data_IF_965283398043
#
_entry.id   IF_965283398043
#
_cell.length_a   1.000
_cell.length_b   1.000
_cell.length_c   1.000
_cell.angle_alpha   90.00
_cell.angle_beta   90.00
_cell.angle_gamma   90.00
#
_symmetry.space_group_name_H-M   'P 1'
#
loop_
_entity.id
_entity.type
_entity.pdbx_description
1 polymer ?
2 water ?
#
# COMPACT_ATOMS: atom_id res chain seq x y z
N UNK A 35 23.34 19.69 10.13
CA UNK A 35 21.93 19.73 9.75
C UNK A 35 21.27 21.07 10.09
N UNK A 36 20.75 21.75 9.06
CA UNK A 36 19.93 22.95 9.23
C UNK A 36 18.46 22.61 8.99
N UNK A 37 17.73 22.38 10.07
CA UNK A 37 16.37 21.89 9.97
C UNK A 37 15.37 22.90 9.37
N UNK A 38 15.42 24.14 9.84
CA UNK A 38 14.49 25.15 9.36
C UNK A 38 14.45 25.20 7.83
N UNK A 39 15.59 24.94 7.19
CA UNK A 39 15.65 24.96 5.73
C UNK A 39 15.14 23.67 5.10
N UNK A 40 15.58 22.54 5.64
CA UNK A 40 15.20 21.25 5.09
C UNK A 40 13.70 21.08 5.19
N UNK A 41 13.14 21.58 6.28
CA UNK A 41 11.73 21.35 6.58
C UNK A 41 10.79 22.25 5.78
N UNK A 42 11.34 23.25 5.10
CA UNK A 42 10.49 24.27 4.52
C UNK A 42 9.48 23.75 3.50
N UNK A 43 9.93 22.90 2.57
CA UNK A 43 8.98 22.37 1.58
C UNK A 43 7.91 21.43 2.17
N UNK A 44 8.14 20.93 3.38
CA UNK A 44 7.16 20.07 4.05
C UNK A 44 6.12 20.92 4.74
N UNK A 45 6.55 22.06 5.26
CA UNK A 45 5.63 23.00 5.84
C UNK A 45 4.64 23.50 4.79
N UNK A 46 5.17 23.84 3.62
CA UNK A 46 4.36 24.27 2.48
C UNK A 46 3.39 23.17 2.07
N UNK A 47 3.92 21.95 1.87
CA UNK A 47 3.13 20.79 1.45
C UNK A 47 1.93 20.52 2.38
N UNK A 48 2.13 20.57 3.69
CA UNK A 48 1.03 20.36 4.61
C UNK A 48 -0.06 21.39 4.40
N UNK A 49 0.36 22.63 4.13
CA UNK A 49 -0.57 23.73 3.94
C UNK A 49 -1.42 23.56 2.68
N UNK A 50 -0.77 23.22 1.56
CA UNK A 50 -1.47 22.93 0.30
C UNK A 50 -2.34 21.67 0.35
N UNK A 51 -1.80 20.60 0.92
CA UNK A 51 -2.57 19.38 1.06
C UNK A 51 -3.82 19.64 1.92
N UNK A 52 -3.67 20.42 2.98
CA UNK A 52 -4.82 20.78 3.81
C UNK A 52 -5.91 21.41 2.94
N UNK A 53 -5.56 22.48 2.23
CA UNK A 53 -6.56 23.23 1.46
C UNK A 53 -7.13 22.38 0.31
N UNK A 54 -6.28 21.61 -0.37
CA UNK A 54 -6.75 20.67 -1.39
C UNK A 54 -7.77 19.66 -0.81
N UNK A 55 -7.39 18.96 0.27
CA UNK A 55 -8.27 17.95 0.86
C UNK A 55 -9.56 18.49 1.48
N UNK A 56 -9.55 19.76 1.90
CA UNK A 56 -10.73 20.35 2.52
C UNK A 56 -11.77 20.76 1.47
N UNK A 57 -11.32 20.79 0.21
CA UNK A 57 -12.15 21.15 -0.92
C UNK A 57 -12.94 19.98 -1.48
N UNK A 58 -12.53 18.77 -1.14
CA UNK A 58 -13.27 17.59 -1.51
C UNK A 58 -14.63 17.67 -0.81
N UNK A 59 -14.58 18.01 0.48
CA UNK A 59 -15.78 18.09 1.29
C UNK A 59 -16.68 19.24 0.84
N UNK A 60 -16.09 20.37 0.46
CA UNK A 60 -16.86 21.48 -0.08
C UNK A 60 -17.61 21.04 -1.34
N UNK A 61 -16.97 20.24 -2.17
CA UNK A 61 -17.55 19.82 -3.44
C UNK A 61 -18.73 18.91 -3.25
N UNK A 62 -18.60 17.98 -2.33
CA UNK A 62 -19.67 17.05 -2.07
C UNK A 62 -20.86 17.85 -1.59
N UNK A 63 -20.63 18.74 -0.63
CA UNK A 63 -21.71 19.52 -0.02
C UNK A 63 -22.40 20.47 -1.01
N UNK A 64 -21.64 21.15 -1.86
CA UNK A 64 -22.22 22.00 -2.91
C UNK A 64 -23.13 21.16 -3.82
N UNK A 65 -22.68 19.96 -4.18
CA UNK A 65 -23.51 19.04 -4.95
C UNK A 65 -24.58 18.36 -4.07
N UNK A 66 -24.79 18.89 -2.88
CA UNK A 66 -25.74 18.29 -1.93
C UNK A 66 -25.70 16.75 -1.88
N UNK A 67 -24.54 16.20 -1.63
CA UNK A 67 -24.33 14.77 -1.42
C UNK A 67 -23.57 14.52 -0.12
N UNK A 68 -23.63 13.32 0.40
CA UNK A 68 -22.80 12.96 1.54
C UNK A 68 -21.31 13.06 1.20
N UNK A 69 -20.58 13.66 2.13
CA UNK A 69 -19.14 13.84 2.02
C UNK A 69 -18.40 12.77 2.81
N UNK A 70 -17.51 12.03 2.13
CA UNK A 70 -16.69 11.00 2.77
C UNK A 70 -15.74 11.62 3.79
N UNK A 71 -15.41 12.90 3.60
CA UNK A 71 -14.48 13.58 4.48
C UNK A 71 -15.24 14.49 5.44
N UNK A 72 -14.94 14.39 6.74
CA UNK A 72 -15.61 15.23 7.71
C UNK A 72 -14.75 16.43 8.03
N UNK A 73 -13.47 16.19 8.30
CA UNK A 73 -12.52 17.28 8.41
C UNK A 73 -11.08 16.84 8.28
N UNK A 74 -10.17 17.80 8.33
CA UNK A 74 -8.80 17.54 7.94
C UNK A 74 -7.83 18.30 8.81
N UNK A 75 -6.90 17.57 9.40
CA UNK A 75 -5.83 18.15 10.20
C UNK A 75 -4.49 17.76 9.61
N UNK A 76 -3.40 18.30 10.13
CA UNK A 76 -2.09 17.94 9.61
C UNK A 76 -0.95 18.79 10.14
N UNK A 77 0.22 18.20 10.27
CA UNK A 77 1.37 18.91 10.76
C UNK A 77 2.67 18.28 10.32
N UNK A 78 3.73 19.06 10.29
CA UNK A 78 5.03 18.50 10.02
C UNK A 78 5.51 17.78 11.26
N UNK A 79 6.15 16.64 11.08
CA UNK A 79 6.63 15.85 12.21
C UNK A 79 7.76 16.61 12.90
N UNK A 80 7.72 16.68 14.24
CA UNK A 80 8.67 17.48 15.02
C UNK A 80 10.12 17.02 14.85
N UNK A 81 11.08 17.93 14.96
CA UNK A 81 12.48 17.59 14.72
C UNK A 81 13.01 16.40 15.54
N UNK A 82 12.52 16.26 16.77
CA UNK A 82 12.96 15.17 17.65
C UNK A 82 12.44 13.83 17.15
N UNK A 83 11.22 13.83 16.65
CA UNK A 83 10.62 12.60 16.15
C UNK A 83 11.31 12.15 14.87
N UNK A 84 11.70 13.11 14.04
CA UNK A 84 12.46 12.74 12.85
C UNK A 84 13.77 12.02 13.24
N UNK A 85 14.49 12.60 14.21
CA UNK A 85 15.79 12.07 14.62
C UNK A 85 15.66 10.66 15.16
N UNK A 86 14.62 10.42 15.95
CA UNK A 86 14.37 9.10 16.46
C UNK A 86 14.15 8.13 15.31
N UNK A 87 13.23 8.49 14.42
CA UNK A 87 12.94 7.63 13.29
C UNK A 87 14.24 7.37 12.50
N UNK A 88 15.14 8.34 12.50
CA UNK A 88 16.40 8.21 11.76
C UNK A 88 17.30 7.16 12.41
N UNK A 89 17.37 7.23 13.73
CA UNK A 89 18.08 6.26 14.53
C UNK A 89 17.48 4.86 14.39
N UNK A 90 16.16 4.78 14.45
CA UNK A 90 15.47 3.49 14.43
C UNK A 90 15.43 2.82 13.05
N UNK A 91 15.20 3.58 11.99
CA UNK A 91 15.16 3.01 10.65
C UNK A 91 16.53 3.04 9.92
N UNK A 92 17.52 3.71 10.49
CA UNK A 92 18.81 3.82 9.84
C UNK A 92 18.84 4.69 8.58
N UNK A 93 18.19 5.85 8.65
CA UNK A 93 18.15 6.79 7.53
C UNK A 93 19.12 7.94 7.79
N UNK A 94 20.12 8.10 6.93
CA UNK A 94 21.10 9.18 7.07
C UNK A 94 20.46 10.48 6.59
N UNK A 95 20.99 11.63 7.01
CA UNK A 95 20.36 12.90 6.66
C UNK A 95 20.31 13.16 5.15
N UNK A 96 21.37 12.74 4.44
CA UNK A 96 21.40 12.87 2.97
C UNK A 96 20.30 12.06 2.28
N UNK A 97 19.70 11.11 2.99
CA UNK A 97 18.61 10.32 2.41
C UNK A 97 17.24 10.58 3.02
N UNK A 98 17.09 11.67 3.76
CA UNK A 98 15.81 11.95 4.42
C UNK A 98 14.68 12.09 3.40
N UNK A 99 14.84 13.00 2.45
CA UNK A 99 13.77 13.30 1.53
C UNK A 99 13.38 12.05 0.74
N UNK A 100 14.38 11.31 0.27
CA UNK A 100 14.07 10.17 -0.59
C UNK A 100 13.62 8.94 0.21
N UNK A 101 13.97 8.87 1.49
CA UNK A 101 13.72 7.65 2.27
C UNK A 101 12.69 7.74 3.40
N UNK A 102 12.46 8.94 3.94
CA UNK A 102 11.47 9.07 5.02
C UNK A 102 10.08 9.45 4.46
N UNK A 103 9.06 8.72 4.91
CA UNK A 103 7.76 8.73 4.26
C UNK A 103 6.74 9.64 4.92
N UNK A 104 6.93 9.92 6.21
CA UNK A 104 5.91 10.60 6.99
C UNK A 104 6.38 11.90 7.63
N UNK A 105 7.29 12.61 6.98
CA UNK A 105 7.69 13.88 7.53
C UNK A 105 6.46 14.81 7.55
N UNK A 106 5.90 15.10 6.37
CA UNK A 106 4.59 15.73 6.36
C UNK A 106 3.59 14.66 6.72
N UNK A 107 2.69 14.96 7.66
CA UNK A 107 1.68 14.01 8.05
C UNK A 107 0.28 14.61 8.02
N UNK A 108 -0.66 13.94 7.36
CA UNK A 108 -2.02 14.45 7.26
C UNK A 108 -3.05 13.46 7.77
N UNK A 109 -4.15 13.99 8.27
CA UNK A 109 -5.22 13.16 8.79
C UNK A 109 -6.55 13.52 8.17
N UNK A 110 -7.20 12.55 7.55
CA UNK A 110 -8.52 12.76 6.99
C UNK A 110 -9.52 12.04 7.89
N UNK A 111 -10.31 12.82 8.62
CA UNK A 111 -11.34 12.26 9.51
C UNK A 111 -12.64 11.99 8.76
N UNK A 112 -13.04 10.72 8.73
CA UNK A 112 -14.27 10.30 8.07
C UNK A 112 -15.31 9.90 9.11
N UNK A 113 -16.58 9.99 8.74
CA UNK A 113 -17.67 9.62 9.63
C UNK A 113 -17.89 8.10 9.79
N UNK A 114 -17.82 7.35 8.69
CA UNK A 114 -18.07 5.90 8.72
C UNK A 114 -16.88 5.06 8.24
N UNK A 115 -16.73 3.86 8.80
CA UNK A 115 -15.69 2.96 8.31
C UNK A 115 -15.76 2.89 6.78
N UNK A 116 -16.99 2.78 6.28
CA UNK A 116 -17.23 2.67 4.87
C UNK A 116 -16.71 3.86 4.06
N UNK A 117 -16.70 5.05 4.67
CA UNK A 117 -16.22 6.24 3.94
C UNK A 117 -14.73 6.19 3.56
N UNK A 118 -13.98 5.31 4.21
CA UNK A 118 -12.54 5.19 3.95
C UNK A 118 -12.22 4.85 2.48
N UNK A 119 -12.93 3.86 1.93
CA UNK A 119 -12.67 3.46 0.55
C UNK A 119 -13.04 4.55 -0.46
N UNK A 120 -14.08 5.32 -0.15
CA UNK A 120 -14.44 6.45 -1.02
C UNK A 120 -13.33 7.52 -0.98
N UNK A 121 -12.87 7.87 0.21
CA UNK A 121 -11.72 8.77 0.31
C UNK A 121 -10.56 8.20 -0.49
N UNK A 122 -10.44 6.87 -0.51
CA UNK A 122 -9.31 6.21 -1.17
C UNK A 122 -9.42 6.34 -2.68
N UNK A 123 -10.58 6.03 -3.25
CA UNK A 123 -10.82 6.20 -4.68
C UNK A 123 -10.48 7.60 -5.18
N UNK A 124 -10.83 8.59 -4.37
CA UNK A 124 -10.55 9.98 -4.72
C UNK A 124 -9.05 10.24 -4.74
N UNK A 125 -8.36 9.77 -3.71
CA UNK A 125 -6.93 10.00 -3.58
C UNK A 125 -6.12 9.39 -4.74
N UNK A 126 -6.50 8.16 -5.11
CA UNK A 126 -5.82 7.42 -6.19
C UNK A 126 -6.01 8.05 -7.57
N UNK A 127 -7.13 8.72 -7.79
CA UNK A 127 -7.41 9.37 -9.08
C UNK A 127 -6.91 10.83 -9.20
N UNK A 128 -6.30 11.37 -8.14
CA UNK A 128 -5.70 12.71 -8.22
C UNK A 128 -4.42 12.67 -9.08
N UNK A 129 -4.14 13.79 -9.75
CA UNK A 129 -2.96 13.91 -10.61
C UNK A 129 -1.90 14.86 -10.04
N UNK A 130 -2.21 15.55 -8.95
CA UNK A 130 -1.27 16.49 -8.35
C UNK A 130 -0.43 15.85 -7.26
N UNK A 131 -0.56 14.55 -7.14
CA UNK A 131 0.26 13.76 -6.23
C UNK A 131 0.14 12.36 -6.80
N UNK A 132 1.04 11.48 -6.38
CA UNK A 132 0.96 10.10 -6.78
C UNK A 132 0.96 9.20 -5.54
N UNK A 133 -0.02 8.29 -5.46
CA UNK A 133 -0.06 7.30 -4.39
C UNK A 133 1.05 6.24 -4.58
N UNK A 134 1.93 6.07 -3.60
CA UNK A 134 3.02 5.10 -3.75
C UNK A 134 3.02 3.99 -2.73
N UNK A 135 2.17 4.10 -1.71
CA UNK A 135 2.05 3.02 -0.76
C UNK A 135 0.74 3.06 -0.01
N UNK A 136 0.10 1.91 0.17
CA UNK A 136 -1.09 1.83 1.03
C UNK A 136 -0.92 0.75 2.08
N UNK A 137 -1.44 0.98 3.27
CA UNK A 137 -1.42 -0.04 4.32
C UNK A 137 -2.72 -0.03 5.10
N UNK A 138 -3.38 -1.18 5.12
CA UNK A 138 -4.72 -1.26 5.66
C UNK A 138 -4.66 -1.75 7.10
N UNK A 139 -4.96 -0.89 8.07
CA UNK A 139 -5.06 -1.35 9.45
C UNK A 139 -6.49 -1.25 9.94
N UNK A 140 -7.43 -1.38 9.01
CA UNK A 140 -8.85 -1.35 9.35
C UNK A 140 -9.46 -2.76 9.46
N UNK A 141 -9.25 -3.64 8.47
CA UNK A 141 -9.61 -5.07 8.61
C UNK A 141 -8.77 -5.78 9.67
N UNK A 142 -7.56 -5.24 9.88
CA UNK A 142 -6.73 -5.60 11.03
C UNK A 142 -7.55 -5.73 12.31
N UNK A 144 -9.76 -9.46 13.76
CA UNK A 144 -9.90 -9.19 15.20
C UNK A 144 -10.42 -7.78 15.50
N UNK A 145 -11.62 -7.69 16.10
CA UNK A 145 -12.29 -6.42 16.42
C UNK A 145 -11.67 -5.70 17.61
N UNK A 146 -10.45 -5.19 17.46
CA UNK A 146 -9.68 -4.69 18.60
C UNK A 146 -8.32 -4.14 18.13
N UNK A 147 -7.65 -3.40 19.02
CA UNK A 147 -6.41 -2.71 18.69
C UNK A 147 -6.54 -1.50 17.75
N UNK A 148 -5.39 -0.93 17.40
CA UNK A 148 -5.26 0.15 16.42
C UNK A 148 -6.09 -0.05 15.15
N UNK A 149 -6.64 1.05 14.64
CA UNK A 149 -7.46 0.97 13.44
C UNK A 149 -7.22 2.25 12.65
N UNK A 150 -6.70 2.10 11.43
CA UNK A 150 -6.40 3.27 10.63
C UNK A 150 -6.01 2.81 9.23
N UNK A 151 -5.97 3.73 8.28
CA UNK A 151 -5.51 3.41 6.94
C UNK A 151 -4.41 4.39 6.53
N UNK A 152 -3.25 3.89 6.14
CA UNK A 152 -2.12 4.77 5.82
C UNK A 152 -1.83 4.83 4.34
N UNK A 153 -1.75 6.04 3.80
CA UNK A 153 -1.40 6.27 2.41
C UNK A 153 -0.18 7.16 2.32
N UNK A 154 0.80 6.77 1.52
CA UNK A 154 1.96 7.61 1.30
C UNK A 154 1.85 8.18 -0.10
N UNK A 155 2.07 9.48 -0.21
CA UNK A 155 1.99 10.16 -1.48
C UNK A 155 3.27 10.94 -1.73
N UNK A 156 3.72 10.94 -2.98
CA UNK A 156 4.75 11.84 -3.44
C UNK A 156 4.06 13.10 -3.90
N UNK A 157 4.50 14.24 -3.37
CA UNK A 157 3.86 15.51 -3.65
C UNK A 157 4.91 16.50 -4.11
N UNK A 158 4.73 17.02 -5.34
CA UNK A 158 5.66 18.02 -5.86
C UNK A 158 5.32 19.39 -5.29
N UNK A 159 6.27 20.00 -4.60
CA UNK A 159 6.05 21.33 -4.07
C UNK A 159 7.04 22.32 -4.67
N UNK A 160 6.52 23.37 -5.32
CA UNK A 160 7.39 24.41 -5.86
C UNK A 160 7.84 25.35 -4.78
N UNK A 161 9.15 25.54 -4.64
CA UNK A 161 9.71 26.46 -3.67
C UNK A 161 10.35 27.62 -4.45
N UNK A 162 10.84 28.65 -3.75
CA UNK A 162 11.52 29.73 -4.43
C UNK A 162 12.85 29.28 -5.07
N UNK A 163 13.38 28.15 -4.62
CA UNK A 163 14.61 27.64 -5.25
C UNK A 163 14.38 26.45 -6.16
N UNK A 164 13.12 26.15 -6.47
CA UNK A 164 12.79 25.09 -7.40
C UNK A 164 11.86 24.03 -6.82
N UNK A 165 11.57 23.01 -7.63
CA UNK A 165 10.66 21.95 -7.23
C UNK A 165 11.32 20.89 -6.35
N UNK A 166 10.59 20.46 -5.33
CA UNK A 166 11.02 19.37 -4.46
C UNK A 166 9.94 18.30 -4.43
N UNK A 167 10.33 17.04 -4.61
CA UNK A 167 9.37 15.96 -4.44
C UNK A 167 9.46 15.48 -2.99
N UNK A 168 8.44 15.76 -2.17
CA UNK A 168 8.41 15.28 -0.78
C UNK A 168 7.39 14.15 -0.57
N UNK A 169 7.53 13.38 0.51
CA UNK A 169 6.55 12.34 0.79
C UNK A 169 5.71 12.72 2.00
N UNK A 170 4.41 12.52 1.89
CA UNK A 170 3.50 12.83 2.99
C UNK A 170 2.77 11.56 3.41
N UNK A 171 2.56 11.39 4.71
CA UNK A 171 1.72 10.29 5.16
C UNK A 171 0.30 10.77 5.49
N UNK A 172 -0.67 10.27 4.73
CA UNK A 172 -2.06 10.55 4.98
C UNK A 172 -2.71 9.41 5.76
N UNK A 173 -3.20 9.68 6.95
CA UNK A 173 -3.96 8.66 7.67
C UNK A 173 -5.43 8.97 7.61
N UNK A 174 -6.23 7.95 7.33
CA UNK A 174 -7.68 8.09 7.22
C UNK A 174 -8.34 7.38 8.42
N UNK A 175 -9.22 8.07 9.13
CA UNK A 175 -9.70 7.55 10.42
C UNK A 175 -11.13 7.96 10.70
N UNK A 176 -11.87 7.11 11.40
CA UNK A 176 -13.12 7.58 12.02
C UNK A 176 -12.82 8.47 13.23
N UNK A 177 -13.83 9.19 13.69
CA UNK A 177 -13.67 10.00 14.88
C UNK A 177 -13.20 9.11 16.05
N UNK A 178 -13.86 7.96 16.22
CA UNK A 178 -13.49 7.02 17.28
C UNK A 178 -12.08 6.44 17.11
N UNK A 179 -11.72 6.10 15.88
CA UNK A 179 -10.38 5.60 15.59
C UNK A 179 -9.34 6.61 16.02
N UNK A 180 -9.60 7.86 15.68
CA UNK A 180 -8.67 8.93 16.01
C UNK A 180 -8.60 9.19 17.51
N UNK A 181 -9.75 9.17 18.19
CA UNK A 181 -9.81 9.26 19.66
C UNK A 181 -8.88 8.26 20.36
N UNK A 182 -9.03 6.96 20.04
CA UNK A 182 -8.15 5.93 20.57
C UNK A 182 -6.67 6.08 20.16
N UNK A 183 -6.41 6.17 18.86
CA UNK A 183 -5.04 6.23 18.35
C UNK A 183 -4.27 7.40 18.94
N UNK A 184 -4.98 8.48 19.17
CA UNK A 184 -4.39 9.64 19.77
C UNK A 184 -3.98 9.36 21.23
N UNK A 185 -4.86 8.68 21.97
CA UNK A 185 -4.56 8.31 23.35
C UNK A 185 -3.46 7.24 23.47
N UNK A 186 -3.57 6.16 22.72
CA UNK A 186 -2.56 5.10 22.76
C UNK A 186 -1.20 5.64 22.39
N UNK A 187 -1.16 6.57 21.44
CA UNK A 187 0.09 7.15 20.98
C UNK A 187 0.82 7.96 22.06
N UNK A 188 0.08 8.77 22.82
CA UNK A 188 0.69 9.51 23.93
C UNK A 188 1.17 8.58 25.05
N UNK A 189 0.30 7.69 25.49
CA UNK A 189 0.70 6.73 26.53
C UNK A 189 1.95 6.00 26.08
N UNK A 190 1.93 5.53 24.84
CA UNK A 190 3.08 4.87 24.21
C UNK A 190 4.38 5.66 24.31
N UNK A 191 4.38 6.92 23.88
CA UNK A 191 5.57 7.74 24.03
C UNK A 191 6.13 7.57 25.44
N UNK A 192 5.37 8.01 26.43
CA UNK A 192 5.79 8.00 27.83
C UNK A 192 6.37 6.66 28.34
N UNK A 193 5.72 5.56 28.01
CA UNK A 193 6.19 4.23 28.44
C UNK A 193 7.13 3.56 27.43
N UNK A 194 7.40 4.23 26.33
CA UNK A 194 8.21 3.64 25.27
C UNK A 194 7.73 2.25 24.88
N UNK A 195 6.42 2.12 24.61
CA UNK A 195 5.84 0.89 24.10
C UNK A 195 5.75 -0.26 25.10
N UNK A 196 6.25 -0.03 26.31
CA UNK A 196 6.23 -1.07 27.34
C UNK A 196 5.21 -0.78 28.43
N UNK A 197 3.95 -1.14 28.18
CA UNK A 197 2.85 -0.75 29.05
C UNK A 197 2.71 -1.55 30.34
N UNK A 198 2.31 -0.88 31.43
CA UNK A 198 1.86 -1.58 32.64
C UNK A 198 0.80 -2.61 32.26
N UNK A 199 0.35 -3.42 33.21
CA UNK A 199 -0.71 -4.38 32.91
C UNK A 199 -2.06 -3.67 32.76
N UNK A 200 -2.40 -2.85 33.75
CA UNK A 200 -3.71 -2.19 33.76
C UNK A 200 -3.88 -1.34 32.51
N UNK A 201 -2.92 -0.46 32.25
CA UNK A 201 -2.90 0.30 31.00
C UNK A 201 -3.17 -0.62 29.83
N UNK A 202 -2.28 -1.59 29.61
CA UNK A 202 -2.46 -2.56 28.52
C UNK A 202 -3.92 -2.99 28.32
N UNK A 203 -4.52 -3.59 29.34
CA UNK A 203 -5.88 -4.12 29.23
C UNK A 203 -6.93 -3.02 29.10
N UNK A 204 -6.62 -1.85 29.64
CA UNK A 204 -7.48 -0.68 29.50
C UNK A 204 -7.48 -0.20 28.05
N UNK A 205 -6.30 -0.24 27.44
CA UNK A 205 -6.13 0.15 26.04
C UNK A 205 -6.80 -0.86 25.12
N UNK A 206 -6.72 -2.13 25.48
CA UNK A 206 -7.39 -3.11 24.66
C UNK A 206 -8.91 -3.01 24.85
N UNK A 207 -9.34 -2.86 26.10
CA UNK A 207 -10.77 -2.83 26.38
C UNK A 207 -11.39 -1.65 25.66
N UNK A 208 -10.77 -0.51 25.87
CA UNK A 208 -11.15 0.74 25.23
C UNK A 208 -11.18 0.61 23.70
N UNK A 209 -10.17 -0.05 23.16
CA UNK A 209 -10.09 -0.33 21.73
C UNK A 209 -11.28 -1.10 21.18
N UNK A 210 -11.79 -2.06 21.95
CA UNK A 210 -12.92 -2.84 21.47
C UNK A 210 -14.21 -2.03 21.52
N UNK A 211 -14.32 -1.15 22.51
CA UNK A 211 -15.45 -0.22 22.58
C UNK A 211 -15.44 0.74 21.41
N UNK A 212 -14.25 1.22 21.06
CA UNK A 212 -14.08 2.04 19.88
C UNK A 212 -14.65 1.34 18.65
N UNK A 213 -14.22 0.11 18.42
CA UNK A 213 -14.71 -0.68 17.29
C UNK A 213 -16.23 -0.88 17.31
N UNK A 214 -16.80 -1.17 18.48
CA UNK A 214 -18.25 -1.46 18.57
C UNK A 214 -19.09 -0.26 18.12
N UNK A 215 -18.72 0.93 18.63
CA UNK A 215 -19.39 2.18 18.32
C UNK A 215 -19.43 2.39 16.82
N UNK A 216 -18.27 2.25 16.17
CA UNK A 216 -18.17 2.34 14.70
C UNK A 216 -18.96 1.23 14.01
N UNK A 217 -18.84 0.01 14.53
CA UNK A 217 -19.49 -1.12 13.89
C UNK A 217 -21.02 -0.95 13.93
N UNK A 218 -21.52 -0.41 15.03
CA UNK A 218 -22.95 -0.17 15.19
C UNK A 218 -23.49 0.92 14.28
N UNK A 219 -22.84 2.08 14.27
CA UNK A 219 -23.33 3.18 13.46
C UNK A 219 -23.31 2.93 11.94
N UNK A 220 -22.31 2.20 11.45
CA UNK A 220 -22.18 2.00 10.01
C UNK A 220 -23.38 1.24 9.49
N UNK A 221 -24.03 0.48 10.36
CA UNK A 221 -25.13 -0.36 9.93
C UNK A 221 -26.40 0.40 9.60
N UNK A 222 -26.63 1.49 10.33
CA UNK A 222 -27.72 2.42 10.03
C UNK A 222 -27.18 3.63 9.26
N UNK A 223 -26.02 3.47 8.65
CA UNK A 223 -25.35 4.59 7.99
C UNK A 223 -26.16 5.20 6.85
N UNK A 224 -26.84 4.38 6.08
CA UNK A 224 -27.66 4.90 4.98
C UNK A 224 -28.75 5.80 5.52
N UNK A 225 -29.24 5.47 6.71
CA UNK A 225 -30.34 6.19 7.34
C UNK A 225 -29.85 7.55 7.86
N UNK A 226 -28.79 7.52 8.67
CA UNK A 226 -28.17 8.76 9.12
C UNK A 226 -27.83 9.71 7.97
N UNK A 227 -27.23 9.19 6.90
CA UNK A 227 -26.81 10.06 5.80
C UNK A 227 -28.02 10.73 5.23
N UNK A 228 -29.09 9.96 5.13
CA UNK A 228 -30.35 10.42 4.58
C UNK A 228 -30.91 11.56 5.42
N UNK A 229 -30.83 11.43 6.74
CA UNK A 229 -31.32 12.46 7.64
C UNK A 229 -30.51 13.75 7.48
N UNK A 230 -29.19 13.64 7.50
CA UNK A 230 -28.30 14.79 7.35
C UNK A 230 -28.50 15.51 6.03
N UNK A 231 -28.80 14.75 4.98
CA UNK A 231 -28.98 15.32 3.65
C UNK A 231 -30.27 16.14 3.56
N UNK A 232 -30.93 16.29 4.70
CA UNK A 232 -32.02 17.24 4.84
C UNK A 232 -31.45 18.52 5.48
N UNK A 233 -30.74 19.30 4.67
CA UNK A 233 -30.20 20.59 5.08
C UNK A 233 -31.20 21.71 4.78
N UNK B 38 14.49 -25.65 7.32
CA UNK B 38 13.94 -26.36 6.17
C UNK B 38 12.58 -26.93 6.49
N UNK B 39 12.25 -26.93 7.78
CA UNK B 39 10.91 -27.27 8.23
C UNK B 39 10.14 -25.96 8.30
N UNK B 40 10.90 -24.87 8.28
CA UNK B 40 10.34 -23.52 8.33
C UNK B 40 9.63 -23.19 7.03
N UNK B 41 10.19 -23.69 5.93
CA UNK B 41 9.75 -23.33 4.61
C UNK B 41 8.46 -24.02 4.20
N UNK B 42 7.94 -24.90 5.03
CA UNK B 42 6.85 -25.73 4.56
C UNK B 42 5.58 -24.96 4.25
N UNK B 43 5.04 -24.21 5.23
CA UNK B 43 3.75 -23.56 4.95
C UNK B 43 3.83 -22.58 3.76
N UNK B 44 5.04 -22.14 3.42
CA UNK B 44 5.20 -21.23 2.29
C UNK B 44 5.03 -21.98 0.97
N UNK B 45 5.44 -23.24 0.94
CA UNK B 45 5.23 -24.07 -0.24
C UNK B 45 3.75 -24.44 -0.40
N UNK B 46 3.04 -24.64 0.72
CA UNK B 46 1.60 -24.90 0.65
C UNK B 46 0.86 -23.67 0.15
N UNK B 47 1.17 -22.52 0.77
CA UNK B 47 0.57 -21.25 0.42
C UNK B 47 0.68 -20.99 -1.10
N UNK B 48 1.91 -20.89 -1.60
CA UNK B 48 2.14 -20.67 -3.02
C UNK B 48 1.24 -21.59 -3.81
N UNK B 49 1.29 -22.87 -3.44
CA UNK B 49 0.47 -23.89 -4.09
C UNK B 49 -1.02 -23.53 -4.11
N UNK B 50 -1.56 -23.18 -2.95
CA UNK B 50 -2.97 -22.80 -2.80
C UNK B 50 -3.26 -21.51 -3.56
N UNK B 51 -2.42 -20.50 -3.34
CA UNK B 51 -2.61 -19.21 -3.98
C UNK B 51 -2.63 -19.31 -5.49
N UNK B 52 -1.81 -20.20 -6.04
CA UNK B 52 -1.79 -20.46 -7.49
C UNK B 52 -3.15 -20.91 -7.97
N UNK B 53 -3.68 -21.97 -7.35
CA UNK B 53 -4.98 -22.50 -7.71
C UNK B 53 -6.10 -21.48 -7.42
N UNK B 54 -6.07 -20.82 -6.26
CA UNK B 54 -7.00 -19.72 -5.99
C UNK B 54 -6.97 -18.64 -7.08
N UNK B 55 -5.79 -18.10 -7.39
CA UNK B 55 -5.63 -17.08 -8.45
C UNK B 55 -5.93 -17.55 -9.89
N UNK B 56 -5.72 -18.83 -10.20
CA UNK B 56 -6.06 -19.35 -11.54
C UNK B 56 -7.57 -19.50 -11.68
N UNK B 57 -8.24 -19.58 -10.53
CA UNK B 57 -9.68 -19.69 -10.49
C UNK B 57 -10.44 -18.45 -10.88
N UNK B 58 -9.87 -17.27 -10.59
CA UNK B 58 -10.51 -16.01 -10.95
C UNK B 58 -10.69 -15.95 -12.46
N UNK B 59 -9.64 -16.37 -13.15
CA UNK B 59 -9.61 -16.39 -14.60
C UNK B 59 -10.71 -17.31 -15.11
N UNK B 60 -10.76 -18.53 -14.57
CA UNK B 60 -11.80 -19.46 -14.98
C UNK B 60 -13.19 -18.82 -14.89
N UNK B 61 -13.46 -18.10 -13.82
CA UNK B 61 -14.79 -17.51 -13.62
C UNK B 61 -15.18 -16.50 -14.67
N UNK B 62 -14.30 -15.54 -14.93
CA UNK B 62 -14.60 -14.51 -15.94
C UNK B 62 -14.94 -15.17 -17.26
N UNK B 63 -14.20 -16.22 -17.61
CA UNK B 63 -14.34 -16.90 -18.90
C UNK B 63 -15.62 -17.72 -19.05
N UNK B 64 -15.99 -18.46 -18.01
CA UNK B 64 -17.23 -19.22 -18.01
C UNK B 64 -18.40 -18.22 -18.11
N UNK B 65 -18.17 -16.99 -17.62
CA UNK B 65 -19.17 -15.92 -17.69
C UNK B 65 -18.94 -15.11 -18.96
N UNK B 66 -18.01 -15.57 -19.78
CA UNK B 66 -17.72 -14.94 -21.05
C UNK B 66 -17.55 -13.42 -20.97
N UNK B 67 -16.65 -12.97 -20.09
CA UNK B 67 -16.19 -11.59 -20.14
C UNK B 67 -14.66 -11.57 -20.06
N UNK B 68 -14.05 -10.42 -20.35
CA UNK B 68 -12.59 -10.35 -20.29
C UNK B 68 -12.07 -10.63 -18.88
N UNK B 69 -10.96 -11.36 -18.80
CA UNK B 69 -10.31 -11.70 -17.54
C UNK B 69 -9.11 -10.79 -17.28
N UNK B 70 -9.07 -10.15 -16.10
CA UNK B 70 -7.97 -9.25 -15.78
C UNK B 70 -6.69 -10.06 -15.58
N UNK B 71 -6.84 -11.30 -15.14
CA UNK B 71 -5.68 -12.17 -15.01
C UNK B 71 -5.49 -13.02 -16.25
N UNK B 72 -4.27 -13.04 -16.77
CA UNK B 72 -3.95 -13.80 -17.97
C UNK B 72 -3.36 -15.13 -17.56
N UNK B 73 -2.32 -15.11 -16.74
CA UNK B 73 -1.80 -16.34 -16.15
C UNK B 73 -1.01 -16.10 -14.84
N UNK B 74 -0.72 -17.16 -14.09
CA UNK B 74 -0.11 -17.00 -12.78
C UNK B 74 1.08 -17.91 -12.59
N UNK B 75 2.18 -17.34 -12.10
CA UNK B 75 3.33 -18.14 -11.72
C UNK B 75 3.62 -17.90 -10.25
N UNK B 76 4.48 -18.74 -9.66
CA UNK B 76 4.84 -18.57 -8.26
C UNK B 76 5.93 -19.50 -7.83
N UNK B 77 6.69 -19.11 -6.81
CA UNK B 77 7.76 -19.94 -6.30
C UNK B 77 8.22 -19.43 -4.94
N UNK B 78 8.82 -20.31 -4.15
CA UNK B 78 9.33 -19.97 -2.85
C UNK B 78 10.78 -19.50 -2.95
N UNK B 79 11.09 -18.33 -2.43
CA UNK B 79 12.46 -17.81 -2.44
C UNK B 79 13.43 -18.86 -1.87
N UNK B 80 14.56 -19.05 -2.54
CA UNK B 80 15.56 -20.04 -2.11
C UNK B 80 16.24 -19.62 -0.82
N UNK B 81 16.73 -20.60 -0.05
CA UNK B 81 17.41 -20.33 1.21
C UNK B 81 18.53 -19.30 1.02
N UNK B 82 19.28 -19.46 -0.07
CA UNK B 82 20.38 -18.54 -0.36
C UNK B 82 19.91 -17.09 -0.34
N UNK B 83 18.86 -16.80 -1.11
CA UNK B 83 18.31 -15.45 -1.17
C UNK B 83 17.75 -15.03 0.19
N UNK B 84 17.15 -15.99 0.90
CA UNK B 84 16.58 -15.73 2.25
C UNK B 84 17.66 -15.25 3.23
N UNK B 85 18.65 -16.09 3.50
CA UNK B 85 19.75 -15.72 4.39
C UNK B 85 20.45 -14.47 3.87
N UNK B 86 20.74 -14.47 2.58
CA UNK B 86 21.35 -13.32 1.92
C UNK B 86 20.61 -12.02 2.25
N UNK B 87 19.28 -12.11 2.23
CA UNK B 87 18.43 -10.95 2.49
C UNK B 87 18.21 -10.73 3.99
N UNK B 88 18.69 -11.68 4.80
CA UNK B 88 18.59 -11.56 6.24
C UNK B 88 19.65 -10.60 6.76
N UNK B 89 20.73 -10.46 6.00
CA UNK B 89 21.81 -9.55 6.36
C UNK B 89 21.54 -8.15 5.82
N UNK B 90 21.37 -8.06 4.51
CA UNK B 90 21.06 -6.78 3.87
C UNK B 90 19.98 -6.05 4.65
N UNK B 91 18.84 -6.72 4.85
CA UNK B 91 17.74 -6.16 5.63
C UNK B 91 17.93 -6.42 7.13
N UNK B 92 19.07 -7.01 7.49
CA UNK B 92 19.45 -7.20 8.88
C UNK B 92 18.41 -7.87 9.74
N UNK B 93 17.65 -8.80 9.14
CA UNK B 93 16.57 -9.47 9.85
C UNK B 93 17.09 -10.59 10.74
N UNK B 94 16.75 -10.53 12.03
CA UNK B 94 17.06 -11.61 12.95
C UNK B 94 16.29 -12.84 12.52
N UNK B 95 17.01 -13.96 12.36
CA UNK B 95 16.42 -15.20 11.84
C UNK B 95 15.15 -15.66 12.57
N UNK B 96 14.93 -15.17 13.78
CA UNK B 96 13.77 -15.58 14.58
C UNK B 96 12.48 -14.83 14.20
N UNK B 97 12.61 -13.54 13.91
CA UNK B 97 11.48 -12.77 13.38
C UNK B 97 11.52 -12.79 11.85
N UNK B 98 11.37 -13.97 11.29
CA UNK B 98 11.65 -14.20 9.90
C UNK B 98 10.30 -14.27 9.34
N UNK B 99 9.45 -14.94 10.08
CA UNK B 99 8.10 -15.05 9.67
C UNK B 99 7.53 -13.66 9.60
N UNK B 100 7.74 -12.89 10.64
CA UNK B 100 7.16 -11.58 10.69
C UNK B 100 8.20 -10.51 10.50
N UNK B 101 8.79 -10.49 9.33
CA UNK B 101 9.76 -9.45 9.01
C UNK B 101 9.98 -9.45 7.52
N UNK B 102 10.34 -10.60 6.97
CA UNK B 102 10.50 -10.80 5.55
C UNK B 102 9.17 -11.18 4.94
N UNK B 103 8.80 -10.56 3.84
CA UNK B 103 7.42 -10.63 3.35
C UNK B 103 7.33 -11.32 2.02
N UNK B 104 8.48 -11.68 1.46
CA UNK B 104 8.53 -12.23 0.12
C UNK B 104 9.14 -13.61 0.11
N UNK B 105 9.09 -14.29 1.25
CA UNK B 105 9.62 -15.65 1.31
C UNK B 105 8.85 -16.48 0.30
N UNK B 106 7.52 -16.38 0.36
CA UNK B 106 6.67 -16.84 -0.74
C UNK B 106 6.47 -15.66 -1.68
N UNK B 107 6.49 -15.94 -2.98
CA UNK B 107 6.27 -14.94 -4.00
C UNK B 107 5.33 -15.40 -5.11
N UNK B 108 4.42 -14.53 -5.52
CA UNK B 108 3.59 -14.84 -6.68
C UNK B 108 3.64 -13.73 -7.73
N UNK B 109 3.40 -14.09 -8.98
CA UNK B 109 3.27 -13.11 -10.04
C UNK B 109 1.91 -13.28 -10.72
N UNK B 110 1.13 -12.21 -10.82
CA UNK B 110 -0.11 -12.29 -11.60
C UNK B 110 0.05 -11.53 -12.91
N UNK B 111 0.16 -12.24 -14.02
CA UNK B 111 0.34 -11.59 -15.32
C UNK B 111 -0.99 -11.12 -15.91
N UNK B 112 -1.02 -9.87 -16.35
CA UNK B 112 -2.21 -9.29 -16.95
C UNK B 112 -1.95 -8.91 -18.42
N UNK B 113 -3.02 -8.80 -19.19
CA UNK B 113 -2.88 -8.37 -20.57
C UNK B 113 -2.65 -6.86 -20.72
N UNK B 114 -3.43 -6.03 -20.01
CA UNK B 114 -3.26 -4.56 -20.11
C UNK B 114 -2.88 -3.90 -18.81
N UNK B 115 -2.16 -2.80 -18.91
CA UNK B 115 -1.87 -1.99 -17.73
C UNK B 115 -3.17 -1.79 -16.95
N UNK B 116 -4.24 -1.43 -17.66
CA UNK B 116 -5.55 -1.21 -17.02
C UNK B 116 -6.13 -2.38 -16.22
N UNK B 117 -5.72 -3.61 -16.52
CA UNK B 117 -6.19 -4.80 -15.79
C UNK B 117 -5.61 -4.90 -14.39
N UNK B 118 -4.48 -4.27 -14.13
CA UNK B 118 -3.91 -4.26 -12.78
C UNK B 118 -4.90 -3.84 -11.68
N UNK B 119 -5.61 -2.74 -11.89
CA UNK B 119 -6.55 -2.28 -10.88
C UNK B 119 -7.69 -3.26 -10.68
N UNK B 120 -8.11 -3.93 -11.74
CA UNK B 120 -9.20 -4.88 -11.61
C UNK B 120 -8.78 -6.08 -10.75
N UNK B 121 -7.59 -6.62 -11.00
CA UNK B 121 -7.02 -7.63 -10.12
C UNK B 121 -6.96 -7.12 -8.67
N UNK B 122 -6.64 -5.84 -8.51
CA UNK B 122 -6.48 -5.26 -7.17
C UNK B 122 -7.81 -5.24 -6.38
N UNK B 123 -8.89 -4.87 -7.07
CA UNK B 123 -10.20 -4.81 -6.47
C UNK B 123 -10.70 -6.19 -6.04
N UNK B 124 -10.40 -7.21 -6.85
CA UNK B 124 -10.75 -8.58 -6.50
C UNK B 124 -9.96 -9.04 -5.27
N UNK B 125 -8.70 -8.63 -5.19
CA UNK B 125 -7.80 -9.06 -4.13
C UNK B 125 -8.22 -8.44 -2.81
N UNK B 126 -8.41 -7.12 -2.82
CA UNK B 126 -8.79 -6.41 -1.60
C UNK B 126 -10.05 -6.98 -0.95
N UNK B 127 -10.95 -7.52 -1.77
CA UNK B 127 -12.22 -8.06 -1.26
C UNK B 127 -12.25 -9.58 -0.96
N UNK B 128 -11.12 -10.26 -1.07
CA UNK B 128 -11.05 -11.69 -0.71
C UNK B 128 -11.08 -11.88 0.83
N UNK B 129 -11.67 -12.97 1.28
CA UNK B 129 -11.82 -13.22 2.70
C UNK B 129 -10.75 -14.16 3.26
N UNK B 130 -10.02 -14.82 2.37
CA UNK B 130 -9.08 -15.87 2.79
C UNK B 130 -7.65 -15.36 2.92
N UNK B 131 -7.50 -14.04 2.85
CA UNK B 131 -6.23 -13.36 3.07
C UNK B 131 -6.52 -11.91 3.50
N UNK B 132 -5.52 -11.24 4.04
CA UNK B 132 -5.63 -9.81 4.27
C UNK B 132 -4.53 -9.11 3.49
N UNK B 133 -4.92 -8.11 2.68
CA UNK B 133 -3.95 -7.22 2.05
C UNK B 133 -3.37 -6.26 3.10
N UNK B 134 -2.08 -6.38 3.39
CA UNK B 134 -1.48 -5.53 4.41
C UNK B 134 -0.57 -4.43 3.86
N UNK B 135 -0.25 -4.48 2.57
CA UNK B 135 0.55 -3.42 1.96
C UNK B 135 0.43 -3.39 0.45
N UNK B 136 0.41 -2.19 -0.13
CA UNK B 136 0.44 -2.07 -1.58
C UNK B 136 1.47 -1.03 -1.97
N UNK B 137 2.17 -1.26 -3.07
CA UNK B 137 3.14 -0.30 -3.58
C UNK B 137 3.01 -0.22 -5.09
N UNK B 138 2.98 0.99 -5.63
CA UNK B 138 2.67 1.18 -7.02
C UNK B 138 3.93 1.59 -7.79
N UNK B 139 4.38 0.75 -8.72
CA UNK B 139 5.48 1.12 -9.60
C UNK B 139 5.03 1.07 -11.03
N UNK B 140 3.77 1.29 -11.24
CA UNK B 140 3.27 1.34 -12.57
C UNK B 140 3.09 2.79 -12.95
N UNK B 141 2.25 3.51 -12.24
CA UNK B 141 2.12 4.91 -12.43
C UNK B 141 3.45 5.48 -12.09
N UNK B 142 4.43 4.62 -12.12
CA UNK B 142 5.78 5.04 -11.88
C UNK B 142 6.25 4.68 -10.51
N UNK B 146 10.09 5.11 -17.71
CA UNK B 146 11.21 4.23 -17.93
C UNK B 146 11.59 3.60 -16.59
N UNK B 147 12.40 2.57 -16.66
CA UNK B 147 12.82 1.77 -15.52
C UNK B 147 11.82 0.69 -15.17
N UNK B 148 11.95 0.18 -13.94
CA UNK B 148 11.06 -0.83 -13.39
C UNK B 148 9.57 -0.46 -13.36
N UNK B 149 8.73 -1.35 -13.87
CA UNK B 149 7.27 -1.19 -13.83
C UNK B 149 6.69 -2.46 -13.28
N UNK B 150 5.95 -2.33 -12.18
CA UNK B 150 5.30 -3.46 -11.52
C UNK B 150 4.44 -2.97 -10.38
N UNK B 151 3.45 -3.75 -9.99
CA UNK B 151 2.66 -3.40 -8.81
C UNK B 151 2.82 -4.50 -7.76
N UNK B 152 3.16 -4.13 -6.52
CA UNK B 152 3.48 -5.10 -5.48
C UNK B 152 2.43 -5.17 -4.39
N UNK B 153 1.92 -6.36 -4.12
CA UNK B 153 1.00 -6.58 -2.99
C UNK B 153 1.59 -7.52 -1.93
N UNK B 154 1.55 -7.12 -0.66
CA UNK B 154 1.85 -8.08 0.42
C UNK B 154 0.54 -8.58 1.05
N UNK B 155 0.43 -9.90 1.15
CA UNK B 155 -0.75 -10.51 1.77
C UNK B 155 -0.38 -11.37 2.98
N UNK B 156 -1.23 -11.34 3.99
CA UNK B 156 -1.24 -12.33 5.08
C UNK B 156 -2.14 -13.50 4.70
N UNK B 157 -1.59 -14.71 4.71
CA UNK B 157 -2.32 -15.90 4.26
C UNK B 157 -2.30 -16.99 5.33
N UNK B 158 -3.49 -17.33 5.88
CA UNK B 158 -3.57 -18.37 6.90
C UNK B 158 -3.48 -19.75 6.26
N UNK B 159 -2.46 -20.53 6.61
CA UNK B 159 -2.39 -21.88 6.07
C UNK B 159 -2.46 -22.92 7.18
N UNK B 160 -3.34 -23.92 7.00
CA UNK B 160 -3.35 -25.07 7.91
C UNK B 160 -2.27 -26.09 7.56
N UNK B 161 -1.45 -26.42 8.55
CA UNK B 161 -0.44 -27.46 8.38
C UNK B 161 -0.82 -28.65 9.28
N UNK B 162 -0.20 -29.81 9.05
CA UNK B 162 -0.53 -30.98 9.85
C UNK B 162 -0.39 -30.69 11.33
N UNK B 163 0.49 -29.75 11.68
CA UNK B 163 0.74 -29.41 13.08
C UNK B 163 0.13 -28.09 13.52
N UNK B 164 -0.90 -27.62 12.80
CA UNK B 164 -1.60 -26.40 13.17
C UNK B 164 -1.53 -25.26 12.15
N UNK B 165 -2.21 -24.15 12.46
CA UNK B 165 -2.33 -22.99 11.57
C UNK B 165 -1.10 -22.09 11.61
N UNK B 166 -0.67 -21.64 10.43
CA UNK B 166 0.41 -20.67 10.31
C UNK B 166 0.00 -19.49 9.41
N UNK B 167 0.25 -18.27 9.89
CA UNK B 167 -0.02 -17.07 9.10
C UNK B 167 1.27 -16.65 8.42
N UNK B 168 1.42 -16.96 7.13
CA UNK B 168 2.61 -16.56 6.39
C UNK B 168 2.37 -15.29 5.56
N UNK B 169 3.45 -14.68 5.07
CA UNK B 169 3.33 -13.54 4.17
C UNK B 169 3.84 -13.90 2.79
N UNK B 170 3.04 -13.58 1.78
CA UNK B 170 3.46 -13.79 0.41
C UNK B 170 3.49 -12.44 -0.30
N UNK B 171 4.33 -12.30 -1.30
CA UNK B 171 4.35 -11.08 -2.06
C UNK B 171 3.76 -11.35 -3.42
N UNK B 172 2.73 -10.59 -3.79
CA UNK B 172 2.11 -10.76 -5.09
C UNK B 172 2.54 -9.60 -6.00
N UNK B 173 3.15 -9.89 -7.13
CA UNK B 173 3.41 -8.84 -8.10
C UNK B 173 2.48 -8.95 -9.27
N UNK B 174 1.92 -7.82 -9.69
CA UNK B 174 1.06 -7.78 -10.86
C UNK B 174 1.79 -7.05 -12.00
N UNK B 175 1.72 -7.62 -13.20
CA UNK B 175 2.59 -7.24 -14.30
C UNK B 175 2.00 -7.61 -15.66
N UNK B 176 2.30 -6.78 -16.65
CA UNK B 176 2.04 -7.18 -18.03
C UNK B 176 3.16 -8.12 -18.50
N UNK B 177 3.00 -8.70 -19.68
CA UNK B 177 4.08 -9.45 -20.28
C UNK B 177 5.36 -8.60 -20.44
N UNK B 178 5.21 -7.38 -20.95
CA UNK B 178 6.38 -6.51 -21.19
C UNK B 178 7.14 -6.16 -19.92
N UNK B 179 6.39 -5.83 -18.87
CA UNK B 179 6.98 -5.49 -17.56
C UNK B 179 7.78 -6.69 -17.06
N UNK B 180 7.14 -7.86 -17.14
CA UNK B 180 7.78 -9.07 -16.67
C UNK B 180 9.00 -9.42 -17.55
N UNK B 181 8.85 -9.32 -18.86
CA UNK B 181 9.98 -9.54 -19.78
C UNK B 181 11.17 -8.69 -19.37
N UNK B 182 10.96 -7.39 -19.21
CA UNK B 182 12.01 -6.45 -18.80
C UNK B 182 12.52 -6.62 -17.36
N UNK B 183 11.62 -6.83 -16.40
CA UNK B 183 11.97 -6.97 -14.99
C UNK B 183 12.81 -8.21 -14.72
N UNK B 184 12.41 -9.32 -15.32
CA UNK B 184 13.17 -10.55 -15.18
C UNK B 184 14.61 -10.38 -15.70
N UNK B 185 14.75 -9.75 -16.87
CA UNK B 185 16.07 -9.54 -17.45
C UNK B 185 16.92 -8.60 -16.60
N UNK B 186 16.34 -7.52 -16.11
CA UNK B 186 17.07 -6.58 -15.28
C UNK B 186 17.50 -7.20 -13.95
N UNK B 187 16.77 -8.22 -13.51
CA UNK B 187 17.06 -8.83 -12.22
C UNK B 187 18.26 -9.77 -12.29
N UNK B 188 18.32 -10.58 -13.35
CA UNK B 188 19.46 -11.45 -13.55
C UNK B 188 20.72 -10.61 -13.68
N UNK B 189 20.65 -9.64 -14.59
CA UNK B 189 21.80 -8.79 -14.84
C UNK B 189 22.25 -8.13 -13.55
N UNK B 190 21.28 -7.65 -12.77
CA UNK B 190 21.59 -7.00 -11.50
C UNK B 190 22.18 -7.97 -10.48
N UNK B 191 22.09 -9.25 -10.79
CA UNK B 191 22.71 -10.25 -9.95
C UNK B 191 24.15 -10.48 -10.39
N UNK B 192 24.35 -10.68 -11.69
CA UNK B 192 25.69 -10.93 -12.22
C UNK B 192 26.63 -9.88 -11.69
N UNK B 193 26.20 -8.64 -11.82
CA UNK B 193 26.97 -7.46 -11.49
C UNK B 193 26.85 -6.83 -10.10
N UNK B 194 26.07 -7.37 -9.18
CA UNK B 194 26.07 -6.81 -7.85
C UNK B 194 25.58 -5.38 -7.76
N UNK B 195 24.79 -4.98 -8.73
CA UNK B 195 23.98 -3.79 -8.68
C UNK B 195 24.59 -2.61 -9.39
N UNK B 196 25.90 -2.70 -9.66
CA UNK B 196 26.61 -1.65 -10.38
C UNK B 196 26.80 -2.04 -11.84
N UNK B 197 26.09 -1.37 -12.75
CA UNK B 197 26.11 -1.74 -14.18
C UNK B 197 27.21 -1.09 -15.00
N UNK B 198 27.84 -1.88 -15.89
CA UNK B 198 28.60 -1.25 -16.97
C UNK B 198 27.68 -0.25 -17.67
N UNK B 199 28.21 0.84 -18.21
CA UNK B 199 27.40 1.91 -18.81
C UNK B 199 26.57 1.46 -20.03
N UNK B 200 27.19 0.67 -20.89
CA UNK B 200 26.48 0.04 -22.00
C UNK B 200 25.19 -0.63 -21.51
N UNK B 201 25.33 -1.49 -20.51
CA UNK B 201 24.20 -2.16 -19.90
C UNK B 201 23.18 -1.17 -19.35
N UNK B 202 23.64 -0.22 -18.52
CA UNK B 202 22.80 0.88 -18.05
C UNK B 202 21.93 1.48 -19.14
N UNK B 203 22.55 1.83 -20.26
CA UNK B 203 21.86 2.51 -21.36
C UNK B 203 20.92 1.55 -22.08
N UNK B 204 21.39 0.33 -22.29
CA UNK B 204 20.60 -0.71 -22.93
C UNK B 204 19.32 -0.99 -22.16
N UNK B 205 19.46 -1.12 -20.84
CA UNK B 205 18.32 -1.40 -19.98
C UNK B 205 17.37 -0.20 -19.93
N UNK B 206 17.93 1.00 -20.01
CA UNK B 206 17.10 2.17 -19.95
C UNK B 206 16.35 2.32 -21.27
N UNK B 207 17.01 1.98 -22.37
CA UNK B 207 16.39 2.05 -23.69
C UNK B 207 15.25 1.05 -23.78
N UNK B 208 15.60 -0.22 -23.70
CA UNK B 208 14.61 -1.30 -23.66
C UNK B 208 13.45 -0.97 -22.72
N UNK B 209 13.77 -0.38 -21.58
CA UNK B 209 12.75 0.07 -20.64
C UNK B 209 11.66 0.97 -21.25
N UNK B 210 12.06 1.93 -22.08
CA UNK B 210 11.12 2.83 -22.73
C UNK B 210 10.27 2.10 -23.80
N UNK B 211 10.89 1.15 -24.52
CA UNK B 211 10.17 0.38 -25.55
C UNK B 211 9.06 -0.47 -24.93
N UNK B 212 9.43 -1.22 -23.90
CA UNK B 212 8.45 -1.99 -23.14
C UNK B 212 7.27 -1.09 -22.78
N UNK B 213 7.56 0.05 -22.17
CA UNK B 213 6.50 1.00 -21.80
C UNK B 213 5.61 1.39 -22.98
N UNK B 214 6.22 1.68 -24.13
CA UNK B 214 5.45 2.12 -25.29
C UNK B 214 4.53 1.04 -25.85
N UNK B 215 5.07 -0.18 -25.97
CA UNK B 215 4.30 -1.31 -26.46
C UNK B 215 3.02 -1.42 -25.66
N UNK B 216 3.16 -1.33 -24.34
CA UNK B 216 2.01 -1.35 -23.43
C UNK B 216 1.15 -0.08 -23.55
N UNK B 217 1.80 1.05 -23.76
CA UNK B 217 1.07 2.31 -23.83
C UNK B 217 0.22 2.36 -25.11
N UNK B 218 0.79 1.92 -26.22
CA UNK B 218 0.05 1.77 -27.48
C UNK B 218 -1.10 0.77 -27.42
N UNK B 219 -0.81 -0.43 -26.95
CA UNK B 219 -1.82 -1.49 -26.97
C UNK B 219 -3.05 -1.16 -26.12
N UNK B 220 -2.84 -0.45 -25.00
CA UNK B 220 -3.92 -0.14 -24.08
C UNK B 220 -4.91 0.84 -24.72
N UNK B 221 -4.42 1.70 -25.61
CA UNK B 221 -5.29 2.65 -26.28
C UNK B 221 -6.42 1.97 -27.04
N UNK B 222 -6.18 0.76 -27.47
CA UNK B 222 -7.17 0.00 -28.16
C UNK B 222 -7.45 -1.26 -27.45
N UNK B 223 -7.27 -1.23 -26.13
CA UNK B 223 -7.80 -2.18 -25.17
C UNK B 223 -9.14 -2.80 -25.49
N UNK B 224 -10.13 -1.95 -25.65
CA UNK B 224 -11.52 -2.33 -25.73
C UNK B 224 -11.86 -3.01 -27.02
N UNK B 225 -11.28 -2.55 -28.10
CA UNK B 225 -11.51 -3.21 -29.38
C UNK B 225 -10.92 -4.63 -29.36
N UNK B 226 -9.70 -4.76 -28.84
CA UNK B 226 -9.05 -6.06 -28.69
C UNK B 226 -9.90 -7.06 -27.88
N UNK B 227 -10.39 -6.63 -26.73
CA UNK B 227 -11.21 -7.49 -25.88
C UNK B 227 -12.46 -7.98 -26.61
N UNK B 228 -13.13 -7.06 -27.28
CA UNK B 228 -14.37 -7.37 -27.97
C UNK B 228 -14.09 -8.41 -29.04
N UNK B 229 -12.96 -8.30 -29.69
CA UNK B 229 -12.50 -9.22 -30.68
C UNK B 229 -12.17 -10.60 -30.12
N UNK B 230 -11.54 -10.63 -28.97
CA UNK B 230 -11.24 -11.87 -28.34
C UNK B 230 -12.47 -12.53 -27.80
N UNK B 231 -13.48 -11.78 -27.44
CA UNK B 231 -14.63 -12.38 -26.84
C UNK B 231 -15.48 -13.09 -27.84
N UNK B 232 -15.32 -12.73 -29.10
CA UNK B 232 -15.76 -13.54 -30.18
C UNK B 232 -14.83 -14.73 -30.24
N UNK B 233 -14.63 -15.32 -29.08
CA UNK B 233 -13.75 -16.44 -28.92
C UNK B 233 -13.24 -16.87 -30.28
#
# INVERSE_FOLDING_TARGET
>A
MGSSHHHHHHSSGLVPRGSHMASMTGGQQMGRGSMNWEEFLDPYIQAVGELKIKFRGIRKQFRKQKRHSPIEFVTGRVKPIESIKEKMVLRGIKKENLTQDMQDIAGLRIMVQFVDDVNDVLELLRQRKDMKVIQERDYINNLKPSGYRSYHVIVEYPVDTISGQRIIMAEIQIRTLAMNFWATIEHSLNYKYHGEFPEDIKRRLELTSKIAFQLDEEMRQIRDDIKEAQLLFDAETRKLNDGVGNSDDTDELYR
>B
MGSSHHHHHHSSGLVPRGSHMASMTGGQQMGRGSMNWEEFLDPYIQAVGELKIKFRGIRKQFRKQKRHSPIEFVTGRVKPIESIKEKMVLRGIKKENLTQDMQDIAGLRIMVQFVDDVNDVLELLRQRKDMKVIQERDYINNLKPSGYRSYHVIVEYPVDTISGQRIIMAEIQIRTLAMNFWATIEHSLNYKYHGEFPEDIKRRLELTSKIAFQLDEEMRQIRDDIKEAQLLFDAETRKLNDGVGNSDDTDELYR
#
